data_IF_075044182758
#
_entry.id   IF_075044182758
#
_cell.length_a   1.000
_cell.length_b   1.000
_cell.length_c   1.000
_cell.angle_alpha   90.00
_cell.angle_beta   90.00
_cell.angle_gamma   90.00
#
_symmetry.space_group_name_H-M   'P 1'
#
loop_
_entity.id
_entity.type
_entity.pdbx_description
1 polymer ?
#
# COMPACT_ATOMS: atom_id res chain seq x y z
N UNK A 1 2.84 7.63 39.98
CA UNK A 1 3.93 7.13 39.20
C UNK A 1 2.97 6.39 38.05
N UNK A 2 2.66 8.19 36.79
CA UNK A 2 1.67 7.86 35.84
C UNK A 2 3.00 6.85 34.73
N UNK A 3 2.42 5.84 34.36
CA UNK A 3 3.08 4.74 33.57
C UNK A 3 2.54 5.58 32.63
N UNK A 4 3.40 6.89 31.26
CA UNK A 4 2.96 7.16 30.15
C UNK A 4 3.32 5.59 29.15
N UNK A 5 1.70 5.42 28.47
CA UNK A 5 1.74 4.39 27.59
C UNK A 5 2.22 5.14 26.44
N UNK A 6 3.37 4.48 25.99
CA UNK A 6 4.19 4.41 24.95
C UNK A 6 3.07 4.95 23.88
N UNK A 7 3.57 5.80 22.67
CA UNK A 7 2.54 6.26 21.57
C UNK A 7 2.12 5.48 21.37
N UNK A 8 1.04 4.88 21.03
CA UNK A 8 0.64 3.81 20.00
C UNK A 8 0.38 4.33 18.41
N UNK A 9 1.52 3.78 17.80
CA UNK A 9 2.06 4.04 16.51
C UNK A 9 1.01 3.59 15.92
N UNK A 10 -0.42 3.92 16.14
CA UNK A 10 -1.73 3.65 14.77
C UNK A 10 -1.37 3.31 13.90
N UNK A 11 -0.91 2.39 13.18
CA UNK A 11 -0.28 1.65 11.80
C UNK A 11 -1.38 2.79 11.10
N UNK A 12 -1.06 3.75 10.75
CA UNK A 12 -2.04 4.70 9.31
C UNK A 12 -2.48 3.53 8.24
N UNK A 13 -3.75 4.04 8.16
CA UNK A 13 -5.17 2.79 7.58
C UNK A 13 -4.39 3.24 6.44
N UNK A 14 -4.90 1.91 5.84
CA UNK A 14 -4.45 1.86 4.29
C UNK A 14 -6.22 3.01 3.72
N UNK A 15 -4.92 3.96 2.66
CA UNK A 15 -5.38 4.69 2.18
C UNK A 15 -5.51 6.31 2.89
N UNK A 16 -4.78 6.10 3.90
CA UNK A 16 -4.55 7.85 5.53
C UNK A 16 -3.75 8.40 4.26
N UNK A 17 -3.18 8.17 2.88
CA UNK A 17 -1.94 8.75 2.26
C UNK A 17 -3.07 9.75 1.14
N UNK A 18 -2.88 10.87 1.64
CA UNK A 18 -3.27 12.06 0.56
C UNK A 18 -2.34 12.27 -0.68
N UNK A 19 -1.47 11.87 -1.24
CA UNK A 19 -0.85 11.92 -2.28
C UNK A 19 -1.33 11.05 -3.62
N UNK A 20 -0.84 11.30 -4.81
CA UNK A 20 -1.68 10.97 -5.72
C UNK A 20 -1.73 9.45 -6.05
N UNK A 21 -2.61 8.43 -6.31
CA UNK A 21 -2.04 6.85 -6.07
C UNK A 21 -2.62 6.54 -7.53
N UNK A 22 -1.92 5.79 -8.17
CA UNK A 22 -1.76 5.26 -9.55
C UNK A 22 -2.25 3.77 -9.54
N UNK A 23 -3.23 3.57 -10.50
CA UNK A 23 -3.81 2.10 -10.53
C UNK A 23 -2.83 1.44 -11.57
N UNK A 24 -3.02 -0.08 -10.69
CA UNK A 24 -2.02 -0.80 -10.87
C UNK A 24 -3.06 -2.38 -11.38
N UNK A 25 -2.52 -2.93 -12.00
CA UNK A 25 -2.86 -4.19 -12.88
C UNK A 25 -2.42 -5.19 -11.95
N UNK A 26 -3.58 -6.00 -11.09
CA UNK A 26 -3.81 -7.02 -10.17
C UNK A 26 -4.61 -7.62 -9.94
N UNK A 27 -4.88 -8.75 -9.48
CA UNK A 27 -5.74 -10.09 -9.68
C UNK A 27 -6.84 -9.54 -8.31
N UNK A 28 -6.42 -8.11 -8.09
CA UNK A 28 -7.62 -7.65 -7.18
C UNK A 28 -8.81 -6.71 -7.87
N UNK A 29 -10.03 -6.61 -7.46
CA UNK A 29 -11.22 -5.74 -7.90
C UNK A 29 -10.28 -3.95 -8.24
N UNK A 30 -9.52 -3.34 -7.09
CA UNK A 30 -8.74 -2.27 -7.42
C UNK A 30 -7.35 -2.67 -6.88
N UNK A 31 -6.21 -1.93 -7.24
CA UNK A 31 -5.03 -1.76 -6.69
C UNK A 31 -4.34 -0.60 -7.16
N UNK A 32 -4.09 0.15 -6.33
CA UNK A 32 -3.06 1.61 -6.37
C UNK A 32 -1.24 1.31 -5.39
N UNK A 33 -0.96 2.11 -6.25
CA UNK A 33 0.44 2.40 -5.74
C UNK A 33 0.82 3.98 -5.47
N UNK A 34 0.91 4.04 -4.21
CA UNK A 34 1.14 5.63 -4.34
C UNK A 34 2.19 6.20 -4.64
N UNK A 35 2.41 7.33 -5.79
CA UNK A 35 3.70 7.30 -6.19
C UNK A 35 4.73 8.38 -5.82
N UNK A 36 4.82 8.80 -4.42
CA UNK A 36 5.02 9.10 -3.55
C UNK A 36 6.14 8.59 -2.39
N UNK A 37 4.82 7.72 -1.78
CA UNK A 37 5.37 6.88 -0.72
C UNK A 37 5.38 5.44 -1.20
N UNK A 38 5.43 5.17 -2.45
CA UNK A 38 5.73 3.71 -2.81
C UNK A 38 4.43 2.47 -1.83
N UNK A 39 3.64 3.20 -1.25
CA UNK A 39 2.90 2.08 -0.57
C UNK A 39 2.04 1.71 -1.55
N UNK A 40 1.54 0.42 -1.33
CA UNK A 40 0.56 -0.25 -2.71
C UNK A 40 -1.20 -0.38 -1.72
N UNK A 41 -2.24 -0.28 -1.93
CA UNK A 41 -2.94 -0.57 -1.53
C UNK A 41 -3.80 -1.37 -2.43
N UNK A 42 -5.16 -2.59 -2.24
CA UNK A 42 -6.07 -2.97 -2.73
C UNK A 42 -7.38 -2.71 -1.93
N UNK A 43 -8.16 -3.28 -2.85
CA UNK A 43 -9.76 -3.78 -2.38
C UNK A 43 -9.74 -5.27 -3.06
N UNK A 44 -9.99 -5.90 -2.37
CA UNK A 44 -11.03 -7.54 -2.91
C UNK A 44 -12.45 -7.34 -3.80
N UNK A 45 -12.96 -6.53 -3.25
CA UNK A 45 -14.48 -6.18 -3.25
C UNK A 45 -14.83 -4.59 -3.22
N UNK A 46 -16.41 -4.08 -3.72
CA UNK A 46 -16.55 -2.62 -3.60
C UNK A 46 -16.47 -1.87 -2.43
N UNK A 47 -17.13 -2.89 -1.11
CA UNK A 47 -17.28 -2.86 -0.01
C UNK A 47 -16.14 -2.90 1.26
N UNK A 48 -15.35 -3.60 0.38
CA UNK A 48 -14.04 -3.52 1.45
C UNK A 48 -13.37 -2.72 1.57
N UNK A 49 -12.52 -2.76 2.84
CA UNK A 49 -11.27 -1.65 3.09
C UNK A 49 -10.60 -2.10 2.41
N UNK A 50 -10.06 -0.91 2.43
CA UNK A 50 -8.56 -0.91 1.74
C UNK A 50 -7.87 -1.61 2.78
N UNK A 51 -6.46 -2.74 1.80
CA UNK A 51 -5.82 -3.41 2.65
C UNK A 51 -4.72 -2.65 2.26
N UNK A 52 -3.49 -2.37 2.70
CA UNK A 52 -1.80 -2.11 2.64
C UNK A 52 -1.04 -3.84 2.09
N UNK A 53 -0.32 -3.60 1.16
CA UNK A 53 0.31 -5.00 1.24
C UNK A 53 1.79 -4.75 0.63
N UNK A 54 2.86 -5.55 1.57
CA UNK A 54 4.13 -4.90 0.53
C UNK A 54 4.17 -5.09 -1.03
N UNK A 55 4.04 -3.88 -1.68
CA UNK A 55 4.54 -4.26 -3.08
C UNK A 55 4.88 -5.52 -2.94
N UNK A 56 4.29 -6.37 -4.15
CA UNK A 56 4.93 -7.28 -4.73
C UNK A 56 5.99 -7.40 -5.51
N UNK A 57 7.20 -7.56 -5.71
CA UNK A 57 8.28 -7.14 -5.94
C UNK A 57 7.84 -7.58 -7.92
N UNK A 58 7.50 -6.96 -8.43
CA UNK A 58 8.17 -6.87 -9.92
C UNK A 58 9.34 -6.80 -9.95
N UNK A 59 10.04 -8.10 -9.71
CA UNK A 59 11.36 -8.49 -10.55
C UNK A 59 11.09 -8.30 -12.05
N UNK A 60 11.80 -6.58 -12.17
CA UNK A 60 12.17 -6.82 -13.44
C UNK A 60 13.46 -7.67 -13.39
N UNK A 61 13.02 -9.14 -13.58
CA UNK A 61 13.63 -9.99 -14.45
C UNK A 61 14.51 -9.25 -15.35
N UNK A 62 15.58 -9.08 -15.48
CA UNK A 62 16.85 -8.27 -15.78
C UNK A 62 16.66 -8.62 -17.30
N UNK A 63 15.82 -7.53 -17.44
CA UNK A 63 16.12 -7.37 -19.37
C UNK A 63 17.05 -6.62 -20.13
N UNK A 64 18.39 -6.89 -18.87
CA UNK A 64 19.47 -6.50 -19.17
C UNK A 64 19.81 -7.59 -20.47
N UNK A 65 18.85 -7.13 -21.76
CA UNK A 65 20.17 -7.91 -22.69
C UNK A 65 20.58 -6.48 -23.14
N UNK A 66 22.19 -6.84 -23.60
CA UNK A 66 23.29 -6.29 -24.15
C UNK A 66 22.88 -5.99 -25.19
#
# INVERSE_FOLDING_TARGET
>A
MEMKDSPEFVKPLAGSCDHEWLEQESPFLVAQLCNRCRLYRYKVAPISDWEYRAPIPRTTFGLDIA
#
